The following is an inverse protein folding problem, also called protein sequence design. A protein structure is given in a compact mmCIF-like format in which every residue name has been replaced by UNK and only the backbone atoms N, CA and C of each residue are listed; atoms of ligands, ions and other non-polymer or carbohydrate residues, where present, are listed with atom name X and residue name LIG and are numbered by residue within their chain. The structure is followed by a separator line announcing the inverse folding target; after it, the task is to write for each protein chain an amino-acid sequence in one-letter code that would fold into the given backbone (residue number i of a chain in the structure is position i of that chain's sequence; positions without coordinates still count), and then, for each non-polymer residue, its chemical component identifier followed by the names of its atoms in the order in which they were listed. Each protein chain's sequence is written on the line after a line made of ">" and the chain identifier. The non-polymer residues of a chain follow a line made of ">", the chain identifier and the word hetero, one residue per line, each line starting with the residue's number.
data_IF_140222167389
#
_entry.id   IF_140222167389
#
_cell.length_a   1.000
_cell.length_b   1.000
_cell.length_c   1.000
_cell.angle_alpha   90.00
_cell.angle_beta   90.00
_cell.angle_gamma   90.00
#
_symmetry.space_group_name_H-M   'P 1'
#
loop_
_entity.id
_entity.type
_entity.pdbx_description
1 polymer ?
#
# COMPACT_ATOMS: atom_id res chain seq x y z
N UNK A 1 65.71 1.19 -22.13
CA UNK A 1 65.19 0.91 -20.75
C UNK A 1 64.01 1.95 -19.87
N UNK A 2 63.08 0.92 -20.38
CA UNK A 2 61.67 1.54 -20.94
C UNK A 2 60.62 0.56 -20.20
N UNK A 3 59.80 0.46 -19.14
CA UNK A 3 59.01 -0.23 -18.52
C UNK A 3 58.04 0.48 -17.46
N UNK A 4 56.87 1.25 -17.84
CA UNK A 4 56.01 1.08 -16.72
C UNK A 4 54.96 1.99 -17.57
N UNK A 5 54.08 1.24 -18.46
CA UNK A 5 53.01 2.45 -18.73
C UNK A 5 51.85 1.29 -18.98
N UNK A 6 51.68 0.12 -18.48
CA UNK A 6 50.87 -1.10 -18.18
C UNK A 6 49.80 -0.89 -16.99
N UNK A 7 49.52 0.04 -16.46
CA UNK A 7 48.92 -0.33 -14.71
C UNK A 7 47.76 0.73 -14.76
N UNK A 8 47.05 1.17 -15.52
CA UNK A 8 46.01 2.27 -14.83
C UNK A 8 45.14 2.08 -15.93
N UNK A 9 44.56 1.25 -16.71
CA UNK A 9 43.35 0.51 -17.28
C UNK A 9 41.98 -0.53 -16.92
N UNK A 10 42.59 -1.04 -15.87
CA UNK A 10 42.21 -1.96 -15.27
C UNK A 10 41.15 -1.60 -13.65
N UNK A 11 40.77 -0.16 -13.15
CA UNK A 11 40.49 0.26 -12.14
C UNK A 11 39.13 1.06 -12.04
N UNK A 12 38.78 0.82 -13.38
CA UNK A 12 37.06 1.45 -13.45
C UNK A 12 35.89 0.51 -14.42
N UNK A 13 36.32 -1.15 -13.75
CA UNK A 13 35.33 -1.75 -14.15
C UNK A 13 34.79 -2.76 -13.07
N UNK A 14 34.49 -1.90 -12.15
CA UNK A 14 33.91 -2.76 -10.83
C UNK A 14 32.64 -2.05 -9.77
N UNK A 15 32.22 -0.97 -10.09
CA UNK A 15 31.16 -0.32 -9.75
C UNK A 15 30.11 0.30 -10.32
N UNK A 16 29.45 -0.99 -11.64
CA UNK A 16 27.93 -0.63 -12.14
C UNK A 16 27.68 -1.58 -12.36
N UNK A 17 27.42 -2.96 -10.98
CA UNK A 17 26.23 -3.94 -11.20
C UNK A 17 25.55 -3.78 -10.14
N UNK A 18 25.06 -2.56 -9.20
CA UNK A 18 24.66 -2.82 -8.06
C UNK A 18 23.66 -1.85 -7.86
N UNK A 19 23.15 -1.88 -9.07
CA UNK A 19 21.36 -0.48 -9.05
C UNK A 19 20.44 -1.20 -9.80
N UNK A 20 20.44 -2.55 -9.83
CA UNK A 20 19.58 -2.70 -10.53
C UNK A 20 18.54 -3.85 -10.08
N UNK A 21 18.47 -3.84 -8.82
CA UNK A 21 16.91 -4.54 -7.81
C UNK A 21 16.38 -3.61 -7.53
N UNK A 22 15.24 -2.62 -8.38
CA UNK A 22 14.31 -2.26 -8.20
C UNK A 22 13.38 -3.43 -7.71
N UNK A 23 13.42 -3.84 -6.71
CA UNK A 23 11.98 -4.26 -6.45
C UNK A 23 10.61 -3.78 -6.71
N UNK A 24 10.10 -4.99 -8.11
CA UNK A 24 9.17 -4.70 -8.90
C UNK A 24 8.22 -5.47 -7.64
N UNK A 25 8.03 -4.99 -6.21
CA UNK A 25 6.71 -5.36 -5.69
C UNK A 25 5.57 -4.61 -6.62
N UNK A 26 4.69 -5.96 -6.74
CA UNK A 26 4.03 -5.70 -7.99
C UNK A 26 2.92 -4.49 -6.81
N UNK A 27 2.63 -3.92 -7.87
CA UNK A 27 1.52 -2.66 -7.86
C UNK A 27 0.09 -3.33 -7.00
N UNK A 28 0.40 -3.42 -6.24
CA UNK A 28 -1.22 -4.25 -5.03
C UNK A 28 -1.72 -2.82 -5.33
N UNK A 29 -2.48 -3.05 -6.54
CA UNK A 29 -3.23 -1.52 -7.19
C UNK A 29 -3.86 -1.50 -6.04
N UNK A 30 -3.60 0.06 -5.87
CA UNK A 30 -4.46 0.96 -4.43
C UNK A 30 -5.74 1.39 -5.08
N UNK A 31 -6.48 0.56 -5.49
CA UNK A 31 -8.20 0.79 -6.25
C UNK A 31 -8.43 -0.80 -4.91
N UNK A 32 -8.79 -1.19 -3.85
CA UNK A 32 -8.61 -1.82 -2.92
C UNK A 32 -9.57 -2.77 -3.57
N UNK A 33 -9.82 -4.14 -3.24
CA UNK A 33 -10.74 -4.74 -4.10
C UNK A 33 -12.26 -4.75 -3.63
N UNK A 34 -12.70 -4.16 -4.64
CA UNK A 34 -14.32 -3.92 -4.50
C UNK A 34 -15.01 -5.20 -4.48
N UNK A 35 -14.87 -5.82 -3.39
CA UNK A 35 -15.91 -7.06 -3.32
C UNK A 35 -16.79 -6.78 -3.82
N UNK A 36 -17.68 -5.77 -2.67
CA UNK A 36 -19.62 -5.41 -2.57
C UNK A 36 -19.71 -5.38 -4.60
N UNK A 37 -18.84 -5.71 -5.82
CA UNK A 37 -18.96 -5.47 -7.16
C UNK A 37 -18.50 -7.16 -7.48
N UNK A 38 -17.96 -7.89 -6.89
CA UNK A 38 -17.79 -9.02 -7.29
C UNK A 38 -18.90 -9.71 -6.96
N UNK A 39 -19.68 -10.78 -8.39
CA UNK A 39 -20.65 -11.50 -8.45
C UNK A 39 -20.62 -12.60 -7.24
N UNK A 40 -19.28 -12.96 -7.19
CA UNK A 40 -19.34 -14.20 -5.84
C UNK A 40 -19.37 -13.60 -4.70
N UNK A 41 -19.18 -12.55 -4.24
CA UNK A 41 -19.45 -12.12 -3.30
C UNK A 41 -20.88 -11.65 -2.67
N UNK A 42 -21.43 -11.25 -3.75
CA UNK A 42 -22.42 -10.39 -4.12
C UNK A 42 -23.50 -11.92 -3.49
N UNK A 43 -23.29 -13.17 -4.39
CA UNK A 43 -24.18 -13.99 -4.25
C UNK A 43 -23.78 -15.14 -3.37
N UNK A 44 -22.50 -15.53 -2.66
CA UNK A 44 -22.61 -16.05 -0.95
C UNK A 44 -22.95 -15.31 -0.26
N UNK A 45 -22.36 -13.85 0.36
CA UNK A 45 -23.38 -13.02 0.88
C UNK A 45 -24.88 -12.44 0.99
N UNK A 46 -25.30 -13.18 -0.11
CA UNK A 46 -26.81 -12.43 -0.45
C UNK A 46 -26.83 -10.90 -0.29
N UNK A 47 -25.80 -10.49 -0.88
CA UNK A 47 -26.01 -8.57 -1.10
C UNK A 47 -27.00 -8.35 -1.57
N UNK A 48 -27.94 -7.16 -1.31
CA UNK A 48 -29.31 -6.75 -2.09
C UNK A 48 -27.84 -5.75 -2.81
N UNK A 49 -28.94 -4.90 -3.93
CA UNK A 49 -28.94 -3.89 -4.74
C UNK A 49 -28.34 -3.14 -3.97
N UNK A 50 -29.69 -2.61 -2.99
CA UNK A 50 -29.41 -1.15 -2.08
C UNK A 50 -28.50 -1.52 -1.01
N UNK A 51 -27.95 -2.77 -0.35
CA UNK A 51 -26.32 -3.28 0.16
C UNK A 51 -25.37 -2.41 -0.37
N UNK A 52 -25.29 -3.14 -1.64
CA UNK A 52 -23.69 -2.57 -2.29
C UNK A 52 -23.93 -1.10 -3.11
N UNK A 53 -25.27 -0.44 -3.49
CA UNK A 53 -25.63 0.89 -3.62
C UNK A 53 -24.64 1.90 -2.50
N UNK A 54 -25.21 1.38 -1.49
CA UNK A 54 -24.33 2.28 -0.12
C UNK A 54 -23.31 1.73 0.45
N UNK A 55 -22.63 0.82 -0.07
CA UNK A 55 -21.65 0.67 0.33
C UNK A 55 -20.86 1.19 -0.85
N UNK A 56 -20.88 1.26 -2.28
CA UNK A 56 -20.40 1.74 -2.93
C UNK A 56 -20.49 3.79 -2.99
N UNK A 57 -21.74 4.21 -1.96
CA UNK A 57 -21.65 5.39 -1.57
C UNK A 57 -20.36 5.75 -0.88
N UNK A 58 -20.44 5.37 0.16
CA UNK A 58 -19.23 5.32 0.98
C UNK A 58 -17.85 5.47 0.97
N UNK A 59 -17.61 4.10 -0.33
CA UNK A 59 -16.27 4.48 -0.65
C UNK A 59 -16.03 5.69 -1.46
N UNK A 60 -17.10 5.96 -2.42
CA UNK A 60 -17.04 7.08 -3.21
C UNK A 60 -16.80 8.65 -2.33
N UNK A 61 -17.57 8.56 -1.36
CA UNK A 61 -17.45 9.92 -0.31
C UNK A 61 -15.87 9.66 0.31
N UNK A 62 -15.18 8.63 0.29
CA UNK A 62 -13.76 8.33 1.39
C UNK A 62 -12.67 8.30 0.27
N UNK A 63 -12.73 8.19 -0.85
CA UNK A 63 -11.78 8.10 -1.47
C UNK A 63 -10.99 9.17 -1.69
N UNK A 64 -11.89 10.60 -2.13
CA UNK A 64 -10.74 11.87 -2.23
C UNK A 64 -9.85 11.97 -1.23
N UNK A 65 -10.34 11.92 0.46
CA UNK A 65 -10.22 12.45 1.72
C UNK A 65 -8.73 11.03 1.48
N UNK A 66 -8.43 9.74 1.26
CA UNK A 66 -7.82 8.67 1.30
C UNK A 66 -6.46 8.75 0.29
N UNK A 67 -6.95 9.69 -0.94
CA UNK A 67 -5.91 9.61 -1.84
C UNK A 67 -5.41 11.21 -1.36
N UNK A 68 -6.01 12.13 -0.38
CA UNK A 68 -5.01 13.42 -0.04
C UNK A 68 -3.74 12.69 0.82
N UNK A 69 -4.58 11.93 2.19
CA UNK A 69 -3.91 11.51 3.16
C UNK A 69 -2.65 11.01 2.60
N UNK A 70 -3.10 9.64 1.65
CA UNK A 70 -1.74 9.06 0.84
C UNK A 70 -1.06 10.36 0.14
N UNK A 71 -1.22 11.54 -0.64
CA UNK A 71 -0.06 12.24 -1.42
C UNK A 71 0.57 12.82 0.09
N UNK A 72 -0.08 13.31 1.11
CA UNK A 72 1.17 14.02 2.16
C UNK A 72 1.27 12.97 2.95
N UNK A 73 0.72 11.44 3.04
CA UNK A 73 2.10 10.76 3.41
C UNK A 73 3.31 10.01 2.77
N UNK A 74 3.04 10.68 1.19
CA UNK A 74 4.38 9.95 0.16
C UNK A 74 4.68 11.29 0.16
N UNK A 75 4.43 12.84 0.53
CA UNK A 75 5.09 13.96 0.74
C UNK A 75 5.77 13.77 1.63
N UNK A 76 5.59 13.32 2.72
CA UNK A 76 6.18 13.02 4.48
C UNK A 76 7.56 12.27 4.15
N UNK A 77 7.23 11.25 3.78
CA UNK A 77 8.46 10.17 3.26
C UNK A 77 9.87 10.78 2.09
N UNK A 78 8.85 11.51 1.26
CA UNK A 78 10.03 11.91 0.61
C UNK A 78 10.67 13.52 1.20
N UNK A 79 10.08 14.25 1.84
CA UNK A 79 10.99 15.13 2.54
C UNK A 79 12.34 14.15 3.30
N UNK A 80 11.49 13.49 4.69
CA UNK A 80 12.64 12.22 5.60
C UNK A 80 13.87 11.45 4.63
N UNK A 81 13.50 11.20 3.14
CA UNK A 81 14.77 10.60 2.41
C UNK A 81 15.60 11.41 2.23
N UNK A 82 15.06 12.84 1.80
CA UNK A 82 16.10 14.11 1.86
C UNK A 82 17.07 14.41 2.96
N UNK A 83 16.49 14.93 4.05
CA UNK A 83 17.15 14.89 5.56
C UNK A 83 17.92 14.00 5.64
N UNK A 84 17.45 12.67 5.43
CA UNK A 84 18.55 11.77 6.23
C UNK A 84 20.15 12.10 5.56
N UNK A 85 19.86 12.85 4.82
CA UNK A 85 22.02 12.59 4.02
C UNK A 85 22.01 13.81 4.66
N UNK A 86 21.39 14.91 4.93
CA UNK A 86 21.85 16.64 4.84
C UNK A 86 21.48 17.37 6.52
N UNK A 87 20.82 16.47 7.01
CA UNK A 87 20.17 17.20 8.51
C UNK A 87 20.98 16.57 9.69
N UNK A 88 20.55 17.61 10.98
CA UNK A 88 20.98 16.52 12.36
C UNK A 88 19.60 15.65 12.57
N UNK A 89 20.36 14.88 14.03
CA UNK A 89 19.68 14.08 14.56
C UNK A 89 18.33 14.42 14.57
N UNK A 90 18.03 15.43 15.66
CA UNK A 90 16.93 16.10 15.95
C UNK A 90 15.90 16.78 14.76
N UNK A 91 16.27 17.00 13.91
CA UNK A 91 15.43 17.17 12.92
C UNK A 91 14.98 16.15 12.23
N UNK A 92 15.69 15.11 11.84
CA UNK A 92 15.16 13.71 11.51
C UNK A 92 14.14 13.13 12.32
N UNK A 93 14.57 13.11 13.42
CA UNK A 93 13.58 12.62 14.30
C UNK A 93 12.36 13.35 14.54
N UNK A 94 12.46 14.61 14.03
CA UNK A 94 10.90 15.35 13.93
C UNK A 94 10.32 15.20 12.87
N UNK A 95 10.82 14.46 11.99
CA UNK A 95 10.01 14.18 10.56
C UNK A 95 9.91 12.87 10.41
N UNK A 96 10.18 12.14 10.97
CA UNK A 96 9.89 11.13 11.70
C UNK A 96 8.25 10.98 11.85
N UNK A 97 7.62 12.01 13.07
CA UNK A 97 7.24 12.54 14.29
C UNK A 97 5.78 12.50 12.78
N UNK A 98 5.93 13.49 11.38
CA UNK A 98 5.22 14.06 10.68
C UNK A 98 5.45 12.57 9.79
N UNK A 99 5.96 12.19 9.85
CA UNK A 99 5.36 10.67 8.48
C UNK A 99 4.29 9.52 9.69
N UNK A 100 4.64 9.75 10.80
CA UNK A 100 4.17 8.63 11.46
C UNK A 100 2.53 9.12 11.81
N UNK A 101 2.24 10.53 12.29
CA UNK A 101 1.09 11.29 12.39
C UNK A 101 0.48 11.59 10.58
N UNK A 102 0.95 11.67 9.56
CA UNK A 102 0.38 11.18 8.75
C UNK A 102 0.08 9.70 7.77
N UNK A 103 0.72 8.47 8.26
CA UNK A 103 0.51 7.34 8.33
C UNK A 103 -1.01 6.92 9.40
N UNK A 104 -1.35 7.69 10.51
CA UNK A 104 -1.69 7.53 11.43
C UNK A 104 -3.26 8.34 11.14
N UNK A 105 -3.24 9.03 10.42
CA UNK A 105 -4.76 9.43 9.80
C UNK A 105 -5.47 9.12 8.64
N UNK A 106 -4.47 8.36 7.53
CA UNK A 106 -4.67 7.16 6.10
C UNK A 106 -5.43 6.03 6.97
N UNK A 107 -4.84 5.61 7.69
CA UNK A 107 -4.87 4.50 8.50
C UNK A 107 -6.23 4.56 9.46
N UNK A 108 -6.67 5.58 9.95
CA UNK A 108 -7.97 5.91 10.64
C UNK A 108 -9.03 6.14 9.29
N UNK A 109 -8.91 6.71 8.49
CA UNK A 109 -9.58 7.21 7.70
C UNK A 109 -10.33 5.73 6.81
N UNK A 110 -8.95 4.69 6.61
CA UNK A 110 -9.51 3.74 5.84
C UNK A 110 -9.99 3.01 6.73
N UNK A 111 -9.66 2.67 8.24
CA UNK A 111 -10.57 2.22 9.11
C UNK A 111 -11.70 2.41 9.18
N UNK A 112 -12.10 3.58 9.42
CA UNK A 112 -13.46 4.19 9.54
C UNK A 112 -14.07 3.92 8.26
N UNK A 113 -13.84 3.93 6.78
CA UNK A 113 -14.76 3.56 5.98
C UNK A 113 -14.82 2.25 5.93
N UNK A 114 -13.73 1.39 5.99
CA UNK A 114 -14.36 -0.20 6.04
C UNK A 114 -15.48 -0.64 7.54
N UNK A 115 -15.28 -0.07 8.33
CA UNK A 115 -16.18 -0.26 9.14
C UNK A 115 -17.69 0.60 9.10
N UNK A 116 -17.96 1.35 8.33
CA UNK A 116 -19.17 2.01 7.85
C UNK A 116 -19.46 1.09 7.07
N UNK A 117 -18.39 0.26 5.86
CA UNK A 117 -19.05 -0.36 5.26
C UNK A 117 -19.52 -1.72 5.59
N UNK A 118 -19.22 -2.45 7.24
CA UNK A 118 -19.32 -3.59 7.64
C UNK A 118 -20.82 -3.21 8.12
N UNK A 119 -20.61 -1.88 8.54
CA UNK A 119 -22.64 -1.89 9.29
C UNK A 119 -23.84 -1.99 7.91
N UNK A 120 -23.30 -1.90 7.26
CA UNK A 120 -24.09 -2.09 5.62
C UNK A 120 -24.86 -3.30 5.98
N UNK A 121 -24.12 -5.18 6.33
CA UNK A 121 -24.06 -5.85 6.22
C UNK A 121 -24.60 -6.25 7.15
N UNK A 122 -25.63 -7.48 7.22
CA UNK A 122 -26.35 -8.06 8.16
C UNK A 122 -25.29 -9.05 9.22
N UNK A 123 -25.70 -9.18 10.75
CA UNK A 123 -24.84 -10.07 11.40
C UNK A 123 -24.26 -11.38 11.08
N UNK A 124 -24.97 -11.89 9.71
CA UNK A 124 -25.01 -13.12 9.20
C UNK A 124 -23.86 -13.15 8.29
N UNK A 125 -24.27 -11.86 7.52
CA UNK A 125 -23.58 -11.20 6.42
C UNK A 125 -22.50 -11.40 6.78
N UNK A 126 -22.00 -10.44 8.24
CA UNK A 126 -20.64 -10.59 8.48
C UNK A 126 -19.53 -11.46 8.91
N UNK A 127 -20.63 -12.59 9.46
CA UNK A 127 -19.57 -13.70 9.79
C UNK A 127 -18.96 -14.50 8.09
N UNK A 128 -20.04 -14.44 7.30
CA UNK A 128 -19.49 -14.89 6.11
C UNK A 128 -18.59 -14.40 5.43
N UNK A 129 -18.73 -12.82 5.37
CA UNK A 129 -17.64 -11.79 4.67
C UNK A 129 -16.61 -12.35 5.32
N UNK A 130 -16.00 -12.59 6.68
CA UNK A 130 -14.74 -12.86 7.41
C UNK A 130 -14.15 -14.18 6.27
N UNK A 131 -15.25 -15.37 6.69
CA UNK A 131 -14.67 -16.67 5.90
C UNK A 131 -14.35 -16.45 4.31
N UNK A 132 -15.07 -16.02 3.66
CA UNK A 132 -14.95 -15.42 2.36
C UNK A 132 -13.26 -14.99 1.85
N UNK A 133 -13.65 -13.92 3.02
CA UNK A 133 -11.76 -13.41 3.01
C UNK A 133 -11.15 -14.09 3.34
N UNK A 134 -10.95 -15.27 4.51
CA UNK A 134 -10.18 -16.14 4.68
C UNK A 134 -9.72 -16.70 3.31
N UNK A 135 -10.53 -17.21 3.11
CA UNK A 135 -10.44 -18.41 1.76
C UNK A 135 -9.92 -17.69 0.46
N UNK A 136 -10.39 -16.71 0.11
CA UNK A 136 -9.66 -15.32 -0.70
C UNK A 136 -7.72 -15.68 -0.72
N UNK A 137 -7.67 -14.75 0.84
CA UNK A 137 -6.32 -14.41 1.30
C UNK A 137 -5.61 -16.17 0.96
N UNK A 138 -6.46 -17.39 1.53
CA UNK A 138 -5.43 -18.69 1.07
C UNK A 138 -5.29 -18.92 -0.20
N UNK A 139 -6.36 -19.11 -0.68
CA UNK A 139 -5.91 -18.91 -2.68
C UNK A 139 -5.25 -18.43 -3.19
N UNK A 140 -4.75 -17.05 -2.70
CA UNK A 140 -3.68 -16.24 -3.27
C UNK A 140 -2.29 -16.40 -2.74
N UNK A 141 -2.51 -16.92 -1.37
CA UNK A 141 -0.99 -17.76 -1.03
C UNK A 141 -0.55 -19.01 -1.67
N UNK A 142 -1.31 -19.93 -2.28
CA UNK A 142 -1.07 -21.10 -2.72
C UNK A 142 -0.56 -20.72 -3.82
N UNK A 143 -1.40 -20.13 -4.83
CA UNK A 143 -0.89 -19.79 -6.45
C UNK A 143 0.28 -19.22 -6.69
N UNK A 144 1.40 -18.79 -5.75
CA UNK A 144 2.87 -17.93 -5.57
C UNK A 144 3.63 -19.02 -5.35
N UNK A 145 3.34 -20.31 -5.76
CA UNK A 145 4.65 -21.75 -5.76
C UNK A 145 4.65 -22.37 -6.99
N UNK A 146 4.58 -21.64 -7.99
CA UNK A 146 5.39 -22.28 -9.04
C UNK A 146 6.37 -21.63 -10.11
#
# INVERSE_FOLDING_TARGET
>A
MTLSTISRRFAIIAVAVLAAVVLSAPAVSAQGFKWWQSEMFKRELGLTTEQSAKIEAIFQKTVPVLRQEKDALDKAQADFNQMIEASDDAQVMAQVGVVEAARSELNKSRTMMLLRMRRVLTPDQRVKFVMLQQQTRNHGRSGGKR
#
